data_IF_656337125229
#
_entry.id   IF_656337125229
#
_cell.length_a   1.000
_cell.length_b   1.000
_cell.length_c   1.000
_cell.angle_alpha   90.00
_cell.angle_beta   90.00
_cell.angle_gamma   90.00
#
_symmetry.space_group_name_H-M   'P 1'
#
loop_
_entity.id
_entity.type
_entity.pdbx_description
1 polymer ?
#
# COMPACT_ATOMS: atom_id res chain seq x y z
N UNK A 1 3.97 14.71 6.03
CA UNK A 1 3.66 14.33 4.59
C UNK A 1 1.65 13.92 5.09
N UNK A 2 1.40 14.69 4.18
CA UNK A 2 -0.53 14.73 4.30
C UNK A 2 -0.85 13.27 4.14
N UNK A 3 -1.34 12.96 5.26
CA UNK A 3 -2.19 11.51 5.24
C UNK A 3 -3.20 11.10 3.68
N UNK A 4 -4.11 12.18 3.32
CA UNK A 4 -4.34 12.13 1.81
C UNK A 4 -3.27 11.75 0.90
N UNK A 5 -2.37 12.42 0.84
CA UNK A 5 -1.41 12.12 -0.37
C UNK A 5 -1.05 10.66 -0.49
N UNK A 6 -0.58 10.05 0.80
CA UNK A 6 -0.33 8.50 1.10
C UNK A 6 -1.84 7.62 0.41
N UNK A 7 -3.46 7.84 0.59
CA UNK A 7 -4.10 7.64 0.81
C UNK A 7 -4.26 7.39 -1.21
N UNK A 8 -3.95 8.49 -1.53
CA UNK A 8 -3.92 8.88 -3.45
C UNK A 8 -3.26 7.84 -3.90
N UNK A 9 -2.43 7.89 -3.20
CA UNK A 9 -0.85 6.80 -3.87
C UNK A 9 -1.13 5.11 -3.70
N UNK A 10 -1.57 4.51 -2.36
CA UNK A 10 -2.58 3.38 -2.31
C UNK A 10 -3.34 3.25 -3.05
N UNK A 11 -4.49 4.18 -3.33
CA UNK A 11 -5.57 3.99 -4.00
C UNK A 11 -4.98 3.82 -5.68
N UNK A 12 -4.35 4.56 -6.01
CA UNK A 12 -3.88 4.50 -7.56
C UNK A 12 -3.11 3.24 -7.74
N UNK A 13 -2.17 2.72 -6.74
CA UNK A 13 -1.51 1.70 -7.26
C UNK A 13 -2.65 0.35 -6.83
N UNK A 14 -3.41 0.20 -5.91
CA UNK A 14 -3.86 -1.09 -5.62
C UNK A 14 -5.07 -0.77 -6.91
N UNK A 15 -5.36 0.61 -7.20
CA UNK A 15 -6.13 0.16 -8.48
C UNK A 15 -5.31 -0.14 -9.94
N UNK A 16 -4.42 0.00 -9.80
CA UNK A 16 -3.68 -1.14 -10.91
C UNK A 16 -3.13 -2.79 -10.82
N UNK A 17 -3.44 -3.30 -9.38
CA UNK A 17 -2.98 -4.18 -9.35
C UNK A 17 -4.84 -5.09 -9.40
N UNK A 18 -5.74 -4.23 -8.84
CA UNK A 18 -7.34 -4.47 -9.47
C UNK A 18 -7.64 -4.34 -10.73
N UNK A 19 -7.33 -4.04 -11.29
CA UNK A 19 -7.46 -3.81 -13.00
C UNK A 19 -6.76 -4.69 -13.77
N UNK A 20 -5.77 -4.78 -13.56
CA UNK A 20 -4.66 -5.83 -13.98
C UNK A 20 -5.43 -7.92 -13.66
N UNK A 21 -5.59 -7.72 -12.71
CA UNK A 21 -6.40 -9.27 -12.32
C UNK A 21 -7.73 -9.38 -11.63
N UNK A 22 -8.44 -8.50 -12.15
CA UNK A 22 -9.97 -9.37 -11.69
C UNK A 22 -10.54 -8.69 -10.41
N UNK A 23 -9.69 -7.60 -9.51
CA UNK A 23 -9.20 -7.68 -8.35
C UNK A 23 -10.88 -6.82 -7.70
N UNK A 24 -11.30 -7.21 -6.84
CA UNK A 24 -12.11 -6.04 -6.07
C UNK A 24 -11.94 -4.91 -5.98
N UNK A 25 -12.27 -3.97 -5.35
CA UNK A 25 -11.28 -2.48 -4.90
C UNK A 25 -11.65 -3.02 -3.60
N UNK A 26 -10.30 -2.70 -2.88
CA UNK A 26 -10.14 -2.62 -1.51
C UNK A 26 -11.14 -1.97 -0.65
N UNK A 27 -11.42 -2.85 0.26
CA UNK A 27 -12.18 -2.17 1.30
C UNK A 27 -11.65 -0.83 2.09
N UNK A 28 -12.59 -0.41 2.54
CA UNK A 28 -11.93 0.89 3.59
C UNK A 28 -11.25 0.46 5.28
N UNK A 29 -11.46 -1.05 5.46
CA UNK A 29 -10.93 -1.21 6.42
C UNK A 29 -8.98 -2.04 6.13
N UNK A 30 -9.03 -2.33 4.43
CA UNK A 30 -8.13 -3.07 4.03
C UNK A 30 -7.05 -1.55 3.33
N UNK A 31 -7.64 -0.68 2.78
CA UNK A 31 -7.22 0.75 2.54
C UNK A 31 -6.29 1.04 4.37
N UNK A 32 -7.36 1.20 4.92
CA UNK A 32 -6.89 2.11 6.78
C UNK A 32 -5.80 0.99 7.01
N UNK A 33 -5.92 -0.53 6.88
CA UNK A 33 -4.68 -1.44 7.38
C UNK A 33 -3.17 -1.04 6.57
N UNK A 34 -3.61 -1.04 5.22
CA UNK A 34 -2.09 -0.18 4.31
C UNK A 34 -1.68 0.81 4.81
N UNK A 35 -2.48 1.56 5.39
CA UNK A 35 -2.20 3.30 5.47
C UNK A 35 -1.24 3.35 6.77
N UNK A 36 -1.82 2.20 8.01
CA UNK A 36 -0.66 1.93 8.88
C UNK A 36 0.49 1.60 9.19
N UNK A 37 0.29 0.16 8.11
CA UNK A 37 1.74 -0.66 7.55
C UNK A 37 2.60 0.27 6.81
N UNK A 38 2.23 1.57 5.82
CA UNK A 38 3.01 2.00 5.43
C UNK A 38 3.77 3.19 5.99
N UNK A 39 2.67 3.88 7.23
CA UNK A 39 3.03 4.99 7.88
C UNK A 39 4.00 4.22 8.82
N UNK A 40 3.91 2.52 9.46
CA UNK A 40 4.93 2.46 10.16
C UNK A 40 6.24 2.05 9.52
N UNK A 41 6.29 1.19 8.48
CA UNK A 41 8.33 1.44 7.37
C UNK A 41 8.74 2.89 7.46
N UNK A 42 7.57 3.65 7.43
CA UNK A 42 8.05 5.08 7.02
C UNK A 42 8.80 6.06 8.26
N UNK A 43 7.79 5.35 9.58
CA UNK A 43 8.46 5.96 10.70
C UNK A 43 9.59 4.93 11.26
N UNK A 44 9.68 3.66 10.83
CA UNK A 44 10.69 3.33 11.26
C UNK A 44 12.20 3.54 10.37
N UNK A 45 12.16 4.55 9.56
CA UNK A 45 13.05 4.63 8.86
C UNK A 45 13.70 4.18 7.37
N UNK A 46 12.65 3.42 6.75
CA UNK A 46 12.74 2.79 5.21
C UNK A 46 13.10 3.70 4.53
N UNK A 47 14.53 3.19 4.23
CA UNK A 47 14.84 4.71 3.18
C UNK A 47 14.85 3.73 2.23
N UNK A 48 13.93 4.64 1.64
CA UNK A 48 13.06 4.14 0.13
C UNK A 48 12.17 5.66 -0.51
N UNK A 49 11.81 5.27 -2.04
CA UNK A 49 11.02 6.72 -1.70
C UNK A 49 9.45 6.11 -1.86
N UNK A 50 8.58 7.01 -1.38
CA UNK A 50 7.04 6.39 -0.79
C UNK A 50 6.44 5.65 -1.54
N UNK A 51 6.76 5.44 -2.75
CA UNK A 51 5.54 4.88 -4.35
C UNK A 51 6.55 3.67 -4.23
N UNK A 52 8.14 3.19 -3.80
CA UNK A 52 8.37 2.09 -3.51
C UNK A 52 7.69 1.42 -2.00
N UNK A 53 8.01 1.55 -0.88
CA UNK A 53 7.43 1.77 -0.18
C UNK A 53 6.22 1.29 -0.23
N UNK A 54 4.81 2.12 -0.69
CA UNK A 54 3.62 1.78 -0.77
C UNK A 54 3.35 0.78 -2.19
N UNK A 55 3.94 0.81 -2.97
CA UNK A 55 4.26 -0.68 -3.81
C UNK A 55 4.62 -2.44 -3.07
N UNK A 56 5.64 -2.22 -2.50
CA UNK A 56 5.66 -3.23 -1.34
C UNK A 56 4.97 -3.90 -0.73
N UNK A 57 4.07 -2.93 0.01
CA UNK A 57 3.15 -3.18 1.43
C UNK A 57 1.72 -3.73 0.28
N UNK A 58 1.62 -2.99 -0.54
CA UNK A 58 0.47 -3.48 -1.41
C UNK A 58 0.51 -4.80 -2.25
N UNK A 59 1.67 -5.43 -2.71
CA UNK A 59 2.48 -6.49 -3.13
C UNK A 59 1.63 -7.17 -2.38
N UNK A 60 2.83 -6.87 -0.80
CA UNK A 60 2.78 -8.32 -0.30
C UNK A 60 1.21 -8.46 0.18
N UNK A 61 0.77 -7.66 0.29
CA UNK A 61 -0.63 -7.97 0.35
C UNK A 61 -1.72 -8.67 -0.53
N UNK A 62 -1.69 -8.23 -1.55
CA UNK A 62 -2.29 -8.93 -2.59
C UNK A 62 -1.55 -10.79 -3.28
N UNK A 63 -0.19 -10.34 -2.63
CA UNK A 63 0.50 -11.99 -3.15
C UNK A 63 0.88 -12.79 -1.83
N UNK A 64 0.04 -12.54 -0.72
CA UNK A 64 0.86 -13.33 0.83
C UNK A 64 1.86 -13.26 0.93
N UNK A 65 2.96 -13.02 -0.13
CA UNK A 65 4.20 -12.74 0.31
C UNK A 65 4.71 -11.79 1.46
N UNK A 66 4.53 -12.59 2.69
CA UNK A 66 5.04 -11.85 3.74
C UNK A 66 6.86 -11.51 4.00
N UNK A 67 7.13 -10.78 3.92
CA UNK A 67 8.87 -10.61 4.28
C UNK A 67 8.90 -11.16 5.61
N UNK A 68 9.35 -12.39 5.29
CA UNK A 68 9.81 -12.96 6.90
C UNK A 68 11.46 -11.97 7.34
#
# INVERSE_FOLDING_TARGET
>A
MEQKFLQKQIRAVAKSYTEMEMGLPLSEQEEEHLLARIQKKLADGETGEVREIVHDVIYTFFTGQEED
#
